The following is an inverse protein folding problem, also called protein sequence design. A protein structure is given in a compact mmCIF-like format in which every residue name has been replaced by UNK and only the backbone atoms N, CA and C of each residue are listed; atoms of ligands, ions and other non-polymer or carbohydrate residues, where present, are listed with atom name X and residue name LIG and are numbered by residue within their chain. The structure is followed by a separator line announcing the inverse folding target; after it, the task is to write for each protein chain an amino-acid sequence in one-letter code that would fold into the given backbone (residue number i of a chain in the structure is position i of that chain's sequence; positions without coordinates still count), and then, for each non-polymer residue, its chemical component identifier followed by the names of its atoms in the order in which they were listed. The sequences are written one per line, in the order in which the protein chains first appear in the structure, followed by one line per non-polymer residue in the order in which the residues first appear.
data_IF_430058547201
#
_entry.id   IF_430058547201
#
_cell.length_a   1.000
_cell.length_b   1.000
_cell.length_c   1.000
_cell.angle_alpha   90.00
_cell.angle_beta   90.00
_cell.angle_gamma   90.00
#
_symmetry.space_group_name_H-M   'P 1'
#
loop_
_entity.id
_entity.type
_entity.pdbx_description
1 polymer ?
#
# COMPACT_ATOMS: atom_id res chain seq x y z
N UNK A 1 -19.43 -9.44 -39.00
CA UNK A 1 -19.48 -7.96 -39.15
C UNK A 1 -18.66 -8.38 -37.90
N UNK A 2 -17.02 -7.81 -37.96
CA UNK A 2 -16.14 -7.47 -36.68
C UNK A 2 -16.74 -6.34 -36.07
N UNK A 3 -17.40 -6.18 -34.30
CA UNK A 3 -17.34 -5.11 -33.55
C UNK A 3 -16.31 -4.72 -32.93
N UNK A 4 -15.83 -3.73 -33.32
CA UNK A 4 -14.87 -3.22 -33.19
C UNK A 4 -14.31 -3.26 -31.41
N UNK A 5 -13.62 -3.75 -31.25
CA UNK A 5 -12.58 -3.58 -29.79
C UNK A 5 -12.05 -2.15 -29.71
N UNK A 6 -13.01 -1.14 -29.85
CA UNK A 6 -12.61 0.36 -29.45
C UNK A 6 -12.18 0.54 -28.73
N UNK A 7 -11.35 -0.38 -27.25
CA UNK A 7 -10.48 0.50 -26.17
C UNK A 7 -9.94 -0.75 -25.86
N UNK A 8 -8.31 -1.44 -26.26
CA UNK A 8 -7.66 -2.57 -25.94
C UNK A 8 -7.27 -2.69 -24.46
N UNK A 9 -7.69 -1.26 -23.75
CA UNK A 9 -7.00 -1.43 -22.35
C UNK A 9 -8.48 -1.06 -21.24
N UNK A 10 -9.14 -0.98 -21.87
CA UNK A 10 -10.98 -0.89 -21.34
C UNK A 10 -11.20 0.18 -20.54
N UNK A 11 -10.41 1.48 -20.51
CA UNK A 11 -10.32 2.86 -20.37
C UNK A 11 -11.46 3.13 -19.80
N UNK A 12 -12.39 2.84 -21.13
CA UNK A 12 -13.91 3.28 -20.54
C UNK A 12 -15.24 2.89 -19.61
N UNK A 13 -15.08 1.58 -19.53
CA UNK A 13 -15.27 0.83 -18.88
C UNK A 13 -14.77 0.77 -17.26
N UNK A 14 -13.49 0.94 -17.33
CA UNK A 14 -12.81 1.28 -15.78
C UNK A 14 -13.22 3.07 -15.57
N UNK A 15 -13.58 3.75 -16.37
CA UNK A 15 -13.92 5.35 -15.65
C UNK A 15 -15.67 5.08 -15.19
N UNK A 16 -16.35 4.02 -16.33
CA UNK A 16 -17.68 4.21 -15.77
C UNK A 16 -17.65 3.22 -14.21
N UNK A 17 -16.83 2.42 -13.85
CA UNK A 17 -17.01 1.66 -12.53
C UNK A 17 -16.24 2.51 -11.30
N UNK A 18 -15.54 3.37 -11.81
CA UNK A 18 -15.07 4.27 -10.98
C UNK A 18 -15.94 4.86 -10.42
N UNK A 19 -16.43 6.38 -11.22
CA UNK A 19 -17.80 7.14 -10.93
C UNK A 19 -18.85 5.96 -10.45
N UNK A 20 -19.41 4.85 -10.76
CA UNK A 20 -20.40 3.93 -10.24
C UNK A 20 -19.57 3.93 -8.66
N UNK A 21 -18.69 3.86 -8.17
CA UNK A 21 -17.67 3.17 -6.98
C UNK A 21 -17.89 4.61 -6.10
N UNK A 22 -17.66 6.24 -6.79
CA UNK A 22 -17.63 7.45 -5.87
C UNK A 22 -19.32 7.52 -5.76
N UNK A 23 -20.20 7.39 -6.56
CA UNK A 23 -21.76 7.16 -5.92
C UNK A 23 -22.26 6.10 -5.20
N UNK A 24 -21.45 5.37 -4.78
CA UNK A 24 -22.31 4.03 -3.97
C UNK A 24 -22.93 3.87 -4.29
N UNK A 25 -23.25 3.25 -5.96
CA UNK A 25 -24.07 2.94 -6.91
C UNK A 25 -23.75 0.95 -7.07
N UNK A 26 -24.77 0.09 -6.93
CA UNK A 26 -24.45 -1.16 -6.90
C UNK A 26 -23.62 -1.67 -8.45
N UNK A 27 -22.25 -2.52 -8.04
CA UNK A 27 -21.66 -2.61 -9.39
C UNK A 27 -22.21 -3.85 -9.68
N UNK A 28 -23.05 -3.38 -10.94
CA UNK A 28 -23.77 -5.26 -11.74
C UNK A 28 -23.65 -4.83 -13.19
N UNK A 29 -23.39 -5.90 -14.37
CA UNK A 29 -22.72 -6.05 -15.45
C UNK A 29 -24.27 -5.04 -16.14
N UNK A 30 -25.20 -5.37 -15.55
CA UNK A 30 -26.61 -4.52 -16.22
C UNK A 30 -26.56 -3.37 -15.78
N UNK A 31 -26.20 -2.63 -14.54
CA UNK A 31 -26.14 -1.27 -14.12
C UNK A 31 -25.16 -0.52 -15.25
N UNK A 32 -23.42 -1.39 -14.98
CA UNK A 32 -22.67 -0.71 -16.21
C UNK A 32 -23.26 -0.50 -17.62
N UNK A 33 -24.00 -1.60 -18.26
CA UNK A 33 -24.71 -1.51 -19.66
C UNK A 33 -25.45 -0.02 -20.00
N UNK A 34 -25.75 0.65 -18.34
CA UNK A 34 -26.95 1.76 -18.82
C UNK A 34 -26.08 2.62 -18.72
N UNK A 35 -24.49 3.33 -18.59
CA UNK A 35 -23.91 4.10 -18.27
C UNK A 35 -22.57 4.39 -19.19
N UNK A 36 -22.57 2.74 -19.53
CA UNK A 36 -21.86 2.93 -21.08
C UNK A 36 -21.96 3.06 -22.43
N UNK A 37 -21.02 3.79 -23.36
CA UNK A 37 -21.68 4.46 -24.31
C UNK A 37 -21.87 3.15 -25.45
N UNK A 38 -20.79 2.26 -25.69
CA UNK A 38 -20.31 1.04 -26.69
C UNK A 38 -21.50 -0.45 -25.84
N UNK A 39 -20.74 -0.71 -24.51
CA UNK A 39 -21.26 -1.94 -24.32
C UNK A 39 -22.89 -2.33 -23.95
N UNK A 40 -23.80 -2.40 -25.23
CA UNK A 40 -25.30 -2.19 -24.26
C UNK A 40 -26.19 -3.51 -23.71
N UNK A 41 -25.11 -5.00 -23.69
CA UNK A 41 -25.58 -5.73 -23.19
C UNK A 41 -24.66 -6.39 -22.11
N UNK A 42 -25.51 -6.97 -21.06
CA UNK A 42 -24.27 -7.36 -19.67
C UNK A 42 -23.71 -8.27 -20.37
N UNK A 43 -24.23 -9.44 -21.27
CA UNK A 43 -23.26 -10.48 -21.83
C UNK A 43 -21.52 -9.94 -23.04
N UNK A 44 -21.78 -8.30 -23.47
CA UNK A 44 -20.84 -8.03 -23.72
C UNK A 44 -19.46 -7.61 -22.58
N UNK A 45 -19.90 -7.67 -21.17
CA UNK A 45 -18.70 -7.67 -20.04
C UNK A 45 -18.39 -8.93 -20.05
N UNK A 46 -19.79 -10.03 -19.41
CA UNK A 46 -19.44 -11.35 -19.32
C UNK A 46 -18.90 -11.69 -19.90
N UNK A 47 -18.86 -11.67 -21.01
CA UNK A 47 -18.64 -13.21 -21.84
C UNK A 47 -17.06 -12.85 -22.51
N UNK A 48 -16.58 -11.08 -22.36
CA UNK A 48 -15.37 -10.79 -22.42
C UNK A 48 -14.49 -11.25 -21.47
N UNK A 49 -12.96 -12.19 -21.42
CA UNK A 49 -12.37 -12.32 -20.33
C UNK A 49 -11.48 -11.03 -19.28
N UNK A 50 -10.98 -10.24 -19.87
CA UNK A 50 -10.51 -9.00 -19.66
C UNK A 50 -11.52 -8.07 -19.14
N UNK A 51 -13.09 -8.07 -19.46
CA UNK A 51 -13.91 -7.13 -19.14
C UNK A 51 -14.52 -7.97 -17.69
N UNK A 52 -14.50 -9.00 -17.64
CA UNK A 52 -15.02 -9.71 -16.61
C UNK A 52 -14.23 -9.63 -15.15
N UNK A 53 -12.98 -9.84 -15.81
CA UNK A 53 -12.06 -9.35 -14.61
C UNK A 53 -11.96 -8.12 -13.99
N UNK A 54 -12.25 -6.95 -14.88
CA UNK A 54 -12.22 -5.66 -14.54
C UNK A 54 -13.48 -5.05 -13.85
N UNK A 55 -14.44 -6.09 -14.01
CA UNK A 55 -16.12 -5.74 -13.29
C UNK A 55 -15.70 -6.41 -11.84
N UNK A 56 -15.38 -7.72 -12.09
CA UNK A 56 -15.02 -8.80 -10.44
C UNK A 56 -14.07 -7.75 -9.44
N UNK A 57 -12.87 -7.14 -10.01
CA UNK A 57 -12.01 -6.31 -8.82
C UNK A 57 -12.78 -5.58 -8.64
N UNK A 58 -13.33 -4.33 -9.68
CA UNK A 58 -14.16 -3.39 -8.62
C UNK A 58 -15.85 -3.93 -8.21
N UNK A 59 -16.07 -5.11 -8.16
CA UNK A 59 -17.03 -5.67 -6.92
C UNK A 59 -16.48 -5.81 -6.13
N UNK A 60 -15.19 -6.45 -6.02
CA UNK A 60 -14.47 -6.99 -4.35
C UNK A 60 -14.40 -5.69 -4.10
N UNK A 61 -13.98 -4.72 -4.75
CA UNK A 61 -13.47 -3.33 -4.19
C UNK A 61 -14.71 -2.42 -3.25
N UNK A 62 -16.03 -2.79 -3.76
CA UNK A 62 -16.92 -2.78 -3.75
C UNK A 62 -17.43 -2.89 -2.22
N UNK A 63 -17.30 -4.15 -2.01
CA UNK A 63 -17.94 -5.19 -1.18
C UNK A 63 -16.97 -4.69 0.09
N UNK A 64 -15.45 -4.59 -0.23
CA UNK A 64 -14.57 -4.20 1.06
C UNK A 64 -15.15 -3.13 1.67
N UNK A 65 -15.10 -1.62 0.75
CA UNK A 65 -15.32 -0.27 0.93
C UNK A 65 -16.86 -0.12 2.23
N UNK A 66 -17.94 -1.20 1.41
CA UNK A 66 -19.39 -1.17 2.15
C UNK A 66 -18.99 -1.94 3.48
N UNK A 67 -18.17 -3.03 4.34
CA UNK A 67 -17.91 -3.90 5.05
C UNK A 67 -16.53 -2.87 5.74
N UNK A 68 -16.06 -2.14 5.44
CA UNK A 68 -15.87 -1.23 6.18
C UNK A 68 -16.45 -0.18 7.02
N UNK A 69 -17.39 0.48 5.93
CA UNK A 69 -18.59 1.55 5.92
C UNK A 69 -19.26 0.87 7.28
N UNK A 70 -19.96 -0.36 6.90
CA UNK A 70 -20.85 -0.94 7.73
C UNK A 70 -19.50 -1.05 9.38
N UNK A 71 -18.47 -1.39 9.57
CA UNK A 71 -17.75 -1.70 10.67
C UNK A 71 -18.05 -0.30 11.36
N UNK A 72 -17.67 1.27 10.70
CA UNK A 72 -17.26 2.36 11.00
C UNK A 72 -18.76 2.41 11.56
N UNK A 73 -20.23 2.46 10.48
CA UNK A 73 -21.49 2.93 11.04
C UNK A 73 -21.50 1.72 12.56
N UNK A 74 -21.15 0.59 12.72
CA UNK A 74 -21.34 -0.13 13.91
C UNK A 74 -20.69 0.05 15.15
N UNK A 75 -19.81 0.35 14.77
CA UNK A 75 -18.44 0.76 16.11
C UNK A 75 -18.94 2.73 16.59
N UNK A 76 -19.46 3.48 15.37
CA UNK A 76 -19.45 4.89 15.77
C UNK A 76 -17.75 4.99 15.04
N UNK A 77 -18.51 6.33 14.74
CA UNK A 77 -17.29 7.10 13.34
C UNK A 77 -15.84 7.92 14.74
N UNK A 78 -16.54 8.03 15.77
CA UNK A 78 -15.90 8.67 16.81
C UNK A 78 -14.65 7.69 17.66
N UNK A 79 -15.12 6.29 17.54
CA UNK A 79 -14.69 5.51 18.05
C UNK A 79 -13.36 4.63 17.04
N UNK A 80 -14.00 4.81 15.86
CA UNK A 80 -12.70 4.36 14.60
C UNK A 80 -11.85 5.71 14.63
N UNK A 81 -12.35 6.88 14.66
CA UNK A 81 -11.26 8.36 15.09
C UNK A 81 -10.15 7.87 15.83
N UNK A 82 -10.62 7.75 17.40
CA UNK A 82 -10.26 7.47 18.27
C UNK A 82 -9.02 6.36 17.68
N UNK A 83 -9.71 5.01 17.20
CA UNK A 83 -8.59 4.05 17.05
C UNK A 83 -7.58 4.34 16.14
N UNK A 84 -7.67 5.15 15.12
CA UNK A 84 -7.00 5.54 14.26
C UNK A 84 -5.55 6.62 14.76
N UNK A 85 -5.97 7.40 15.46
CA UNK A 85 -5.31 8.12 16.35
C UNK A 85 -4.41 7.58 17.13
N UNK A 86 -4.99 6.81 17.93
CA UNK A 86 -3.76 5.91 19.02
C UNK A 86 -2.65 4.82 18.22
N UNK A 87 -3.35 4.59 16.73
CA UNK A 87 -2.44 3.80 16.14
C UNK A 87 -1.24 4.59 15.26
N UNK A 88 -1.97 5.91 14.73
CA UNK A 88 -1.05 6.69 14.57
C UNK A 88 0.01 6.92 15.50
N UNK A 89 -0.05 7.31 16.52
CA UNK A 89 0.61 7.70 17.81
C UNK A 89 1.60 6.52 18.22
N UNK A 90 0.98 5.25 18.12
CA UNK A 90 1.89 4.45 18.16
C UNK A 90 2.99 4.01 17.14
N UNK A 91 2.66 4.29 15.90
CA UNK A 91 3.85 4.27 14.72
C UNK A 91 4.33 5.19 14.91
N UNK A 92 3.97 6.71 15.14
CA UNK A 92 5.27 7.67 15.52
C UNK A 92 6.09 7.19 16.87
N UNK A 93 5.56 6.48 17.90
CA UNK A 93 6.73 6.19 18.97
C UNK A 93 7.69 4.91 18.73
N UNK A 94 6.97 4.27 17.70
CA UNK A 94 8.09 3.31 17.19
C UNK A 94 9.02 3.18 16.31
N UNK A 95 8.99 4.60 15.50
CA UNK A 95 9.80 5.28 14.67
C UNK A 95 11.26 5.95 15.26
N UNK A 96 9.92 6.79 16.71
CA UNK A 96 11.27 7.55 17.40
C UNK A 96 11.88 6.19 18.12
N UNK A 97 11.93 5.25 18.55
CA UNK A 97 12.41 4.13 19.16
C UNK A 97 13.81 3.43 17.98
N UNK A 98 12.77 3.19 16.77
CA UNK A 98 14.01 3.20 15.64
C UNK A 98 15.39 4.04 15.54
N UNK A 99 14.85 5.25 15.27
CA UNK A 99 15.90 6.39 15.12
C UNK A 99 17.07 6.25 16.56
N UNK A 100 16.40 5.85 17.87
CA UNK A 100 17.15 6.36 18.81
C UNK A 100 18.20 4.99 19.13
N UNK A 101 17.63 3.65 18.78
CA UNK A 101 18.55 2.32 18.41
C UNK A 101 19.26 2.68 17.79
N UNK A 102 19.48 2.94 16.30
CA UNK A 102 19.87 3.84 15.65
C UNK A 102 21.17 4.49 15.78
N UNK A 103 21.16 5.38 16.70
CA UNK A 103 21.92 5.95 17.39
C UNK A 103 22.59 5.67 18.18
N UNK A 104 21.88 5.22 18.68
CA UNK A 104 22.62 4.04 19.83
C UNK A 104 24.03 3.14 19.34
N UNK A 105 23.13 2.39 18.70
CA UNK A 105 24.04 1.25 17.90
C UNK A 105 25.08 2.04 17.17
N UNK A 106 25.29 2.68 16.50
CA UNK A 106 26.13 4.24 16.06
C UNK A 106 27.44 4.70 16.75
N UNK A 107 26.97 5.26 18.06
CA UNK A 107 27.19 6.40 19.27
C UNK A 107 28.09 4.89 19.68
N UNK A 108 27.74 3.41 19.62
CA UNK A 108 28.73 2.41 20.45
C UNK A 108 29.46 1.83 18.95
N UNK A 109 28.77 1.68 17.97
CA UNK A 109 30.36 1.60 17.18
C UNK A 109 31.68 2.35 17.10
N UNK A 110 30.97 3.59 17.00
CA UNK A 110 32.04 4.94 17.30
C UNK A 110 32.65 4.88 18.06
N UNK A 111 32.37 4.40 19.45
CA UNK A 111 32.84 4.55 20.84
C UNK A 111 33.75 3.19 20.54
N UNK A 112 33.51 1.71 20.20
CA UNK A 112 34.44 0.87 20.02
C UNK A 112 35.84 1.31 18.88
N UNK A 113 35.51 2.31 18.02
CA UNK A 113 36.08 2.57 17.16
C UNK A 113 37.73 3.01 17.70
N UNK A 114 37.46 4.10 18.86
CA UNK A 114 38.07 4.98 19.70
C UNK A 114 38.91 3.88 20.25
N UNK A 115 38.08 3.48 21.17
CA UNK A 115 38.82 2.76 22.18
C UNK A 115 39.87 1.51 21.30
N UNK A 116 39.04 1.02 20.61
CA UNK A 116 40.01 -0.48 20.22
C UNK A 116 40.72 -0.24 18.87
N UNK A 117 40.76 0.75 17.96
CA UNK A 117 41.76 0.83 16.71
C UNK A 117 40.72 0.57 15.63
N UNK A 118 41.31 -0.06 14.24
CA UNK A 118 40.47 -0.52 13.29
C UNK A 118 40.53 -1.87 13.26
N UNK A 119 41.35 -2.39 14.10
CA UNK A 119 41.55 -4.28 14.45
C UNK A 119 40.43 -4.74 15.23
N UNK A 120 40.09 -4.06 16.24
CA UNK A 120 38.74 -4.27 16.99
C UNK A 120 36.73 -3.90 15.69
N UNK A 121 37.26 -3.09 15.82
CA UNK A 121 36.55 -2.21 14.76
C UNK A 121 35.74 -3.29 13.57
N UNK A 122 36.93 -4.10 13.02
CA UNK A 122 36.64 -5.16 11.61
C UNK A 122 36.07 -6.20 12.43
N UNK A 123 36.47 -6.39 13.27
CA UNK A 123 35.92 -7.87 13.80
C UNK A 123 34.44 -7.79 14.44
N UNK A 124 33.42 -6.28 15.39
CA UNK A 124 32.58 -5.98 15.16
C UNK A 124 31.90 -6.20 13.90
N UNK A 125 32.35 -4.97 13.04
CA UNK A 125 31.38 -5.24 11.57
C UNK A 125 31.32 -6.42 11.25
N UNK A 126 32.19 -7.58 11.06
CA UNK A 126 31.82 -8.60 10.62
C UNK A 126 30.81 -9.21 11.21
N UNK A 127 30.46 -9.54 12.67
CA UNK A 127 29.39 -9.75 13.52
C UNK A 127 28.07 -9.43 13.46
N UNK A 128 28.26 -7.86 12.82
CA UNK A 128 27.18 -6.97 12.69
C UNK A 128 26.68 -6.88 11.23
N UNK A 129 27.47 -7.07 10.53
CA UNK A 129 27.31 -6.64 9.08
C UNK A 129 25.65 -6.87 8.27
N UNK A 130 24.92 -7.74 9.02
CA UNK A 130 23.94 -8.04 8.31
C UNK A 130 23.09 -6.94 9.02
N UNK A 131 23.16 -6.52 9.97
CA UNK A 131 22.30 -5.17 10.56
C UNK A 131 22.74 -4.02 9.78
N UNK A 132 24.20 -3.88 9.68
CA UNK A 132 24.20 -2.80 8.83
C UNK A 132 23.68 -2.47 7.45
N UNK A 133 23.50 -3.86 6.55
CA UNK A 133 22.72 -3.94 4.74
C UNK A 133 21.34 -3.92 5.31
N UNK A 134 20.65 -3.98 6.29
CA UNK A 134 19.07 -3.99 6.75
C UNK A 134 18.88 -2.16 6.79
N UNK A 135 20.09 -1.57 7.82
CA UNK A 135 19.74 -0.17 7.71
C UNK A 135 20.01 0.86 6.60
N UNK A 136 20.88 0.01 5.54
CA UNK A 136 21.06 0.78 3.96
C UNK A 136 19.68 0.48 3.25
N UNK A 137 19.34 -0.67 3.10
CA UNK A 137 17.82 -0.74 2.65
C UNK A 137 17.20 0.01 3.07
N UNK A 138 16.61 0.35 4.42
CA UNK A 138 15.81 0.99 5.31
C UNK A 138 15.98 2.40 5.01
N UNK A 139 16.91 2.55 3.71
CA UNK A 139 17.53 4.07 3.84
C UNK A 139 17.71 4.76 5.43
N UNK A 140 17.70 4.46 6.49
CA UNK A 140 18.34 5.09 7.65
C UNK A 140 19.28 4.88 8.15
N UNK A 141 20.35 5.05 7.26
CA UNK A 141 21.94 5.61 6.89
C UNK A 141 22.53 7.13 6.90
N UNK A 142 22.98 7.61 7.08
CA UNK A 142 22.99 8.98 6.83
C UNK A 142 24.22 8.92 5.68
N UNK A 143 24.06 9.80 4.72
CA UNK A 143 25.11 9.33 3.16
C UNK A 143 26.40 9.31 3.54
N UNK A 144 27.22 10.14 4.13
CA UNK A 144 28.50 9.25 4.76
C UNK A 144 28.83 7.84 4.94
N UNK A 145 27.95 7.02 5.58
CA UNK A 145 28.25 5.88 6.10
C UNK A 145 27.25 4.73 4.57
N UNK A 146 26.92 5.56 3.88
CA UNK A 146 26.50 4.45 3.15
C UNK A 146 27.22 3.75 1.32
N UNK A 147 28.49 4.20 1.63
CA UNK A 147 29.82 3.88 0.54
C UNK A 147 31.02 3.35 1.22
N UNK A 148 30.86 2.60 2.47
CA UNK A 148 32.06 1.82 3.38
C UNK A 148 32.05 0.65 3.33
#
# INVERSE_FOLDING_TARGET
MARSTTDPQHAELTKVLESMLERDEEITARAVTRQHSSLKNASDITRHEGRRTILNAFQSKQAELRKFAGRVRNKGTTIVAKSLQAADERIQELETNEQARIASHLAMITAVAELGGTQKLQKFYKDYAHIRDQLVRQGALPAQFSQS
#
